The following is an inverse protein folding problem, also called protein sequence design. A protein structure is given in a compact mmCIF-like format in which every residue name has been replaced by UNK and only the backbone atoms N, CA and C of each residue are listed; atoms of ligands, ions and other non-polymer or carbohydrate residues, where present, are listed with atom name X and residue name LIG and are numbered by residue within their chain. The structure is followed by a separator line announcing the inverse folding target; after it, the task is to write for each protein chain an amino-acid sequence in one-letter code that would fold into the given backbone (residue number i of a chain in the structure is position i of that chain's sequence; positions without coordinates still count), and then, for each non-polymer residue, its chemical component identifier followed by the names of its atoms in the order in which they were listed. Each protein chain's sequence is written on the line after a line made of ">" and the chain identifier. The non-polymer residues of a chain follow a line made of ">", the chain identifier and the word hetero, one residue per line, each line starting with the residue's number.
data_IF_163753723282
#
_entry.id   IF_163753723282
#
_cell.length_a   1.000
_cell.length_b   1.000
_cell.length_c   1.000
_cell.angle_alpha   90.00
_cell.angle_beta   90.00
_cell.angle_gamma   90.00
#
_symmetry.space_group_name_H-M   'P 1'
#
loop_
_entity.id
_entity.type
_entity.pdbx_description
1 polymer ?
#
# COMPACT_ATOMS: atom_id res chain seq x y z
N UNK A 1 11.29 -25.44 20.41
CA UNK A 1 10.28 -25.10 20.15
C UNK A 1 10.06 -24.79 18.31
N UNK A 2 8.68 -25.21 18.07
CA UNK A 2 8.71 -24.82 16.51
C UNK A 2 8.24 -23.21 16.49
N UNK A 3 8.99 -22.15 15.79
CA UNK A 3 9.01 -20.84 16.01
C UNK A 3 7.51 -20.58 14.90
N UNK A 4 6.25 -20.00 15.45
CA UNK A 4 4.85 -19.82 14.40
C UNK A 4 5.34 -19.12 13.52
N UNK A 5 5.14 -19.51 12.43
CA UNK A 5 5.13 -18.88 11.00
C UNK A 5 4.76 -17.51 10.89
N UNK A 6 3.69 -17.19 11.54
CA UNK A 6 3.01 -15.71 11.66
C UNK A 6 4.04 -14.99 12.17
N UNK A 7 4.90 -14.95 13.39
CA UNK A 7 5.83 -14.48 14.03
C UNK A 7 7.22 -14.06 12.70
N UNK A 8 7.56 -15.54 12.08
CA UNK A 8 8.54 -15.57 11.69
C UNK A 8 8.26 -14.31 9.99
N UNK A 9 7.52 -14.23 9.27
CA UNK A 9 6.88 -13.84 8.50
C UNK A 9 7.30 -12.17 8.06
N UNK A 10 7.21 -11.69 9.69
CA UNK A 10 7.54 -10.16 9.67
C UNK A 10 8.81 -10.12 10.69
N UNK A 11 9.47 -10.92 10.62
CA UNK A 11 10.52 -10.81 11.84
C UNK A 11 11.92 -11.66 11.19
N UNK A 12 11.60 -12.48 10.82
CA UNK A 12 12.90 -13.23 10.14
C UNK A 12 13.59 -13.27 9.09
N UNK A 13 14.35 -14.08 8.26
CA UNK A 13 14.91 -13.69 6.91
C UNK A 13 14.26 -14.53 6.41
N UNK A 14 14.18 -14.46 4.79
CA UNK A 14 13.64 -15.42 4.23
C UNK A 14 13.82 -16.86 3.88
N UNK A 15 15.42 -17.61 4.35
CA UNK A 15 15.76 -18.82 4.69
C UNK A 15 14.97 -19.27 6.47
N UNK A 16 14.72 -18.82 7.01
CA UNK A 16 14.03 -19.11 8.02
C UNK A 16 12.51 -18.97 8.07
N UNK A 17 12.15 -18.31 7.44
CA UNK A 17 10.41 -17.75 7.13
C UNK A 17 10.17 -19.80 6.39
N UNK A 18 10.88 -19.90 5.20
CA UNK A 18 10.41 -20.97 4.40
C UNK A 18 10.75 -22.35 4.84
N UNK A 19 11.86 -22.36 5.77
CA UNK A 19 12.13 -23.22 6.82
C UNK A 19 11.01 -23.92 7.45
N UNK A 20 10.04 -22.96 8.04
CA UNK A 20 9.01 -22.91 9.29
C UNK A 20 8.00 -23.32 8.06
N UNK A 21 7.45 -22.62 6.88
CA UNK A 21 6.10 -22.39 6.30
C UNK A 21 5.65 -23.90 5.32
N UNK A 22 4.28 -23.95 5.91
CA UNK A 22 3.66 -25.56 6.01
C UNK A 22 2.73 -25.39 3.85
N UNK A 23 2.44 -26.21 3.38
CA UNK A 23 1.52 -25.74 2.57
C UNK A 23 0.26 -25.52 2.97
N UNK A 24 -0.38 -24.78 2.74
CA UNK A 24 -1.77 -23.77 2.88
C UNK A 24 -1.56 -22.27 3.81
N UNK A 25 -0.48 -22.49 4.72
CA UNK A 25 -0.36 -21.31 5.36
C UNK A 25 -0.40 -20.01 4.40
N UNK A 26 0.14 -19.92 3.31
CA UNK A 26 -0.24 -18.62 2.41
C UNK A 26 -1.87 -18.05 2.48
N UNK A 27 -2.90 -18.76 2.45
CA UNK A 27 -4.35 -18.36 2.25
C UNK A 27 -4.96 -18.53 4.20
N UNK A 28 -3.98 -18.73 5.02
CA UNK A 28 -4.43 -18.98 6.17
C UNK A 28 -4.86 -17.46 6.84
N UNK A 29 -5.90 -17.24 7.48
CA UNK A 29 -6.74 -16.43 8.23
C UNK A 29 -5.71 -16.84 9.96
N UNK A 30 -5.09 -15.74 10.34
CA UNK A 30 -4.76 -15.75 11.57
C UNK A 30 -5.36 -14.53 12.33
N UNK A 31 -6.61 -14.20 12.25
CA UNK A 31 -8.05 -13.41 12.71
C UNK A 31 -7.75 -11.99 12.50
N UNK A 32 -8.87 -11.80 12.34
CA UNK A 32 -9.36 -10.30 11.70
C UNK A 32 -9.07 -10.42 10.36
N UNK A 33 -8.96 -11.35 9.39
CA UNK A 33 -8.32 -11.34 8.24
C UNK A 33 -7.25 -10.78 8.07
N UNK A 34 -6.36 -11.25 8.85
CA UNK A 34 -4.89 -10.81 8.61
C UNK A 34 -3.64 -12.49 7.95
N UNK A 35 -3.37 -12.23 7.59
CA UNK A 35 -3.09 -13.34 6.58
C UNK A 35 -0.97 -13.17 6.56
N UNK A 36 -0.15 -13.90 6.22
CA UNK A 36 0.96 -13.80 6.09
C UNK A 36 1.56 -12.54 5.29
N UNK A 37 0.83 -12.81 4.16
CA UNK A 37 1.17 -11.93 3.49
C UNK A 37 1.12 -10.08 3.70
N UNK A 38 -0.16 -9.86 4.85
CA UNK A 38 0.07 -8.26 5.56
C UNK A 38 1.18 -8.58 6.61
N UNK A 39 1.77 -9.70 7.08
CA UNK A 39 2.81 -9.39 8.10
C UNK A 39 3.77 -9.44 7.21
N UNK A 40 4.06 -10.03 6.47
CA UNK A 40 5.55 -9.68 5.61
C UNK A 40 5.90 -9.03 4.99
N UNK A 41 4.67 -7.87 4.56
CA UNK A 41 4.83 -7.09 3.80
C UNK A 41 5.50 -5.55 5.18
N UNK A 42 5.32 -6.08 6.11
CA UNK A 42 5.68 -5.43 7.54
C UNK A 42 7.03 -5.48 8.08
N UNK A 43 7.65 -6.29 7.21
CA UNK A 43 9.39 -7.05 7.69
C UNK A 43 10.07 -5.49 7.89
N UNK A 44 11.16 -5.87 8.82
CA UNK A 44 11.97 -4.71 9.01
C UNK A 44 13.03 -5.02 8.29
N UNK A 45 13.36 -5.89 7.89
CA UNK A 45 14.44 -6.11 6.77
C UNK A 45 13.95 -5.87 5.14
N UNK A 46 13.95 -5.15 4.69
CA UNK A 46 13.50 -4.75 3.36
C UNK A 46 13.65 -5.85 2.74
N UNK A 47 14.74 -6.23 2.54
CA UNK A 47 15.47 -7.70 1.47
C UNK A 47 14.04 -9.02 1.87
N UNK A 48 14.03 -9.30 3.14
CA UNK A 48 13.46 -10.43 3.65
C UNK A 48 11.75 -10.33 3.23
N UNK A 49 11.63 -8.80 3.72
CA UNK A 49 9.86 -8.38 3.18
C UNK A 49 9.60 -8.72 1.96
N UNK A 50 10.95 -8.33 0.70
CA UNK A 50 10.45 -8.81 -0.87
C UNK A 50 10.81 -10.02 -1.27
N UNK A 51 11.32 -10.73 -0.31
CA UNK A 51 11.05 -12.19 -0.80
C UNK A 51 10.12 -13.02 -0.16
N UNK A 52 10.29 -12.60 0.89
CA UNK A 52 8.84 -13.84 1.47
C UNK A 52 7.50 -13.30 1.05
N UNK A 53 7.63 -12.03 0.91
CA UNK A 53 6.35 -11.81 -0.01
C UNK A 53 5.79 -11.85 -1.22
N UNK A 54 6.69 -11.94 -1.96
CA UNK A 54 6.85 -12.16 -3.24
C UNK A 54 6.81 -14.07 -3.47
N UNK A 55 7.30 -14.84 -2.51
CA UNK A 55 7.31 -16.28 -2.21
C UNK A 55 5.16 -16.73 -1.76
N UNK A 56 4.82 -16.06 -1.22
CA UNK A 56 3.66 -16.01 -0.45
C UNK A 56 2.45 -15.63 -1.62
N UNK A 57 3.07 -14.83 -2.28
CA UNK A 57 2.06 -14.73 -3.57
C UNK A 57 2.14 -15.89 -4.64
N UNK A 58 3.55 -16.44 -4.86
CA UNK A 58 3.47 -17.48 -5.57
C UNK A 58 3.23 -18.70 -5.01
N UNK A 59 2.81 -18.72 -3.58
CA UNK A 59 2.39 -19.83 -3.10
C UNK A 59 0.94 -19.51 -2.85
N UNK A 60 0.01 -18.23 -3.70
CA UNK A 60 -1.29 -18.18 -4.37
C UNK A 60 -1.80 -17.60 -3.06
N UNK A 61 -0.98 -16.77 -1.97
CA UNK A 61 -1.63 -16.05 -0.94
C UNK A 61 -2.72 -14.51 -2.00
N UNK A 62 -3.67 -14.98 -0.99
CA UNK A 62 -4.79 -13.52 -1.14
C UNK A 62 -4.14 -11.85 -0.72
N UNK A 63 -3.54 -11.42 -2.40
CA UNK A 63 -3.69 -9.95 -2.31
C UNK A 63 -4.97 -8.94 -2.12
N UNK A 64 -5.98 -9.53 -2.66
CA UNK A 64 -7.35 -9.12 -1.63
C UNK A 64 -8.13 -8.95 -0.63
N UNK A 65 -7.26 -9.67 0.32
CA UNK A 65 -7.14 -10.06 1.73
C UNK A 65 -7.53 -8.60 2.36
N UNK A 66 -8.18 -8.21 3.02
CA UNK A 66 -8.11 -6.90 3.92
C UNK A 66 -8.33 -7.77 5.38
N UNK A 67 -6.95 -7.14 6.15
CA UNK A 67 -7.30 -7.04 7.55
C UNK A 67 -7.26 -5.72 8.63
N UNK A 68 -8.09 -6.54 9.57
CA UNK A 68 -9.03 -5.44 10.83
C UNK A 68 -9.90 -5.55 10.91
N UNK A 69 -10.68 -5.35 11.71
CA UNK A 69 -12.24 -4.94 12.05
C UNK A 69 -13.09 -3.27 11.09
N UNK A 70 -14.33 -3.61 10.72
CA UNK A 70 -15.00 -2.45 11.01
C UNK A 70 -14.44 -1.06 9.97
N UNK A 71 -14.01 0.06 10.23
CA UNK A 71 -13.92 1.38 9.13
C UNK A 71 -12.21 1.30 8.95
N UNK A 72 -11.61 0.39 9.97
CA UNK A 72 -9.86 0.08 10.31
C UNK A 72 -9.36 -1.03 9.15
N UNK A 73 -10.49 -1.44 8.55
CA UNK A 73 -9.74 -2.56 7.41
C UNK A 73 -8.62 -1.78 6.64
N UNK A 74 -7.75 -2.79 6.47
CA UNK A 74 -6.76 -2.43 5.66
C UNK A 74 -5.84 -3.42 4.27
N UNK A 75 -6.00 -2.92 3.46
CA UNK A 75 -5.29 -3.73 2.37
C UNK A 75 -3.62 -3.85 2.51
N UNK A 76 -3.37 -5.26 2.02
CA UNK A 76 -2.12 -5.37 1.79
C UNK A 76 -1.34 -4.19 1.36
N UNK A 77 -1.16 -3.70 0.40
CA UNK A 77 -0.81 -2.41 0.00
C UNK A 77 -0.97 -1.25 1.32
N UNK A 78 -1.54 -1.54 2.10
CA UNK A 78 -2.08 -0.58 3.17
C UNK A 78 -0.52 -0.69 4.56
N UNK A 79 -0.56 -2.42 4.34
CA UNK A 79 0.49 -3.05 5.02
C UNK A 79 2.21 -2.54 4.66
N UNK A 80 2.23 -2.64 3.31
CA UNK A 80 3.48 -2.54 2.75
C UNK A 80 3.84 -0.89 2.75
N UNK A 81 2.53 -0.05 2.21
CA UNK A 81 2.96 1.81 2.52
C UNK A 81 2.83 2.79 3.56
N UNK A 82 2.67 1.51 4.67
CA UNK A 82 2.23 2.15 5.92
C UNK A 82 3.60 1.91 6.68
N UNK A 83 4.62 1.27 6.27
CA UNK A 83 6.03 1.33 6.87
C UNK A 83 6.76 2.45 6.78
N UNK A 84 7.38 2.61 8.05
CA UNK A 84 8.37 3.84 8.24
C UNK A 84 10.18 3.43 7.13
N UNK A 85 10.06 2.68 6.69
CA UNK A 85 11.07 2.59 5.96
C UNK A 85 10.59 1.92 4.60
N UNK A 86 11.30 1.90 3.59
CA UNK A 86 11.32 1.53 2.29
C UNK A 86 12.59 1.85 1.19
N UNK A 87 13.08 0.31 0.43
CA UNK A 87 14.12 0.34 -0.46
C UNK A 87 12.90 0.20 -1.54
N UNK A 88 12.12 1.77 -2.64
CA UNK A 88 11.81 2.19 -3.68
C UNK A 88 12.14 1.04 -4.62
N UNK A 89 13.24 1.26 -5.19
CA UNK A 89 13.33 0.05 -6.28
C UNK A 89 13.54 -1.02 -6.22
N UNK A 90 13.61 -1.72 -4.97
CA UNK A 90 13.39 -2.93 -4.51
C UNK A 90 12.00 -3.68 -4.32
N UNK A 91 11.46 -2.40 -3.84
CA UNK A 91 9.84 -3.07 -4.01
C UNK A 91 8.74 -2.53 -5.07
N UNK A 92 9.41 -1.75 -5.76
CA UNK A 92 8.01 -0.96 -7.03
C UNK A 92 7.92 -2.26 -7.68
N UNK A 93 8.42 -3.68 -7.87
CA UNK A 93 8.28 -4.82 -8.83
C UNK A 93 7.07 -5.32 -7.47
N UNK A 94 7.39 -5.43 -7.04
CA UNK A 94 6.43 -6.04 -5.44
C UNK A 94 5.44 -5.08 -5.65
N UNK A 95 5.38 -4.20 -5.72
CA UNK A 95 4.01 -3.45 -6.20
C UNK A 95 2.90 -3.57 -6.68
N UNK A 96 3.83 -3.76 -7.92
CA UNK A 96 2.85 -3.98 -9.14
C UNK A 96 2.60 -5.54 -9.11
N UNK A 97 3.55 -6.22 -8.67
CA UNK A 97 2.60 -7.81 -8.60
C UNK A 97 1.27 -7.55 -7.55
N UNK A 98 1.26 -6.87 -6.54
CA UNK A 98 0.01 -7.13 -5.35
C UNK A 98 -0.65 -6.14 -6.26
N UNK A 99 -0.74 -5.34 -7.08
CA UNK A 99 -2.00 -4.66 -7.96
C UNK A 99 -2.56 -5.69 -8.77
N UNK A 100 -1.18 -6.25 -9.92
CA UNK A 100 -1.52 -7.09 -10.81
C UNK A 100 -2.38 -8.09 -10.31
N UNK A 101 -2.40 -8.88 -8.92
CA UNK A 101 -2.75 -9.68 -7.82
C UNK A 101 -3.87 -9.44 -7.33
N UNK A 102 -4.99 -8.22 -8.19
CA UNK A 102 -6.12 -7.47 -7.20
C UNK A 102 -6.27 -6.64 -5.82
N UNK A 103 -4.79 -6.59 -5.82
CA UNK A 103 -5.45 -5.33 -4.72
C UNK A 103 -5.47 -4.23 -4.58
N UNK A 104 -6.73 -3.83 -4.13
CA UNK A 104 -7.46 -2.61 -4.19
C UNK A 104 -6.74 -1.42 -3.89
N UNK A 105 -6.25 -0.44 -5.00
CA UNK A 105 -5.67 0.58 -4.78
C UNK A 105 -6.68 1.78 -4.49
N UNK A 106 -7.42 1.67 -4.10
CA UNK A 106 -8.52 2.64 -3.68
C UNK A 106 -9.40 2.31 -2.87
N UNK A 107 -9.15 1.33 -2.03
CA UNK A 107 -9.72 1.15 -0.61
C UNK A 107 -9.01 2.25 0.62
N UNK A 108 -10.33 2.72 1.03
CA UNK A 108 -10.12 3.75 2.14
C UNK A 108 -10.24 2.91 3.54
N UNK A 109 -8.98 2.92 4.36
CA UNK A 109 -8.80 3.11 5.80
C UNK A 109 -9.05 4.42 6.55
N UNK A 110 -10.09 3.86 7.80
CA UNK A 110 -9.82 5.41 8.14
C UNK A 110 -8.64 5.76 9.21
N UNK A 111 -7.80 5.07 9.49
CA UNK A 111 -6.06 5.20 10.24
C UNK A 111 -5.56 5.87 8.90
N UNK A 112 -5.35 4.81 7.60
CA UNK A 112 -4.47 5.17 6.90
C UNK A 112 -5.30 5.91 5.53
N UNK A 113 -6.32 5.94 5.24
CA UNK A 113 -6.56 6.91 3.52
C UNK A 113 -6.63 5.77 2.70
N UNK A 114 -6.63 6.48 1.98
CA UNK A 114 -6.09 5.41 0.82
C UNK A 114 -4.67 5.08 0.66
N UNK A 115 -4.14 4.10 -0.41
CA UNK A 115 -2.73 3.30 -0.82
C UNK A 115 -2.08 4.32 -1.22
N UNK A 116 -2.29 5.13 -1.95
CA UNK A 116 -1.78 6.30 -2.47
C UNK A 116 -1.57 7.66 -1.34
N UNK A 117 -2.86 8.12 -0.59
CA UNK A 117 -2.74 8.73 0.50
C UNK A 117 -1.64 8.14 1.70
N UNK A 118 -1.54 6.98 2.00
CA UNK A 118 -0.87 6.33 2.93
C UNK A 118 0.97 6.86 2.42
N UNK A 119 0.97 6.48 1.59
CA UNK A 119 2.59 6.75 1.27
C UNK A 119 2.51 8.26 0.91
N UNK A 120 2.03 8.95 0.55
CA UNK A 120 1.93 10.32 0.63
C UNK A 120 1.86 11.58 1.70
N UNK A 121 1.59 10.38 3.17
CA UNK A 121 1.73 11.38 4.14
C UNK A 121 3.06 11.37 4.75
N UNK A 122 3.94 10.12 4.39
CA UNK A 122 4.79 9.84 5.06
C UNK A 122 6.14 11.32 4.83
N UNK A 123 6.13 12.01 6.04
CA UNK A 123 7.20 13.22 5.61
C UNK A 123 8.15 13.26 4.97
N UNK A 124 9.07 11.89 5.80
CA UNK A 124 10.49 11.38 5.83
C UNK A 124 11.10 11.62 4.17
N UNK A 125 9.82 10.98 3.29
CA UNK A 125 10.49 10.70 1.85
C UNK A 125 10.26 12.09 0.87
N UNK A 126 10.95 12.52 0.35
CA UNK A 126 10.91 13.58 -1.26
C UNK A 126 10.09 12.76 -2.30
N UNK A 127 8.89 13.53 -2.84
CA UNK A 127 8.91 13.27 -4.10
C UNK A 127 9.67 12.39 -5.23
N UNK A 128 10.83 12.76 -5.39
CA UNK A 128 11.79 12.26 -5.93
C UNK A 128 11.93 10.39 -5.40
N UNK A 129 12.23 10.87 -4.22
CA UNK A 129 12.38 9.17 -3.74
C UNK A 129 11.45 8.36 -4.05
N UNK A 130 9.82 9.11 -3.86
CA UNK A 130 8.55 8.11 -4.27
C UNK A 130 7.97 8.16 -5.60
N UNK A 131 8.98 8.89 -6.33
CA UNK A 131 8.66 8.71 -8.27
C UNK A 131 7.80 7.45 -8.59
N UNK A 132 8.94 6.93 -8.38
CA UNK A 132 8.58 5.26 -8.70
C UNK A 132 7.76 4.36 -8.06
N UNK A 133 6.96 4.88 -7.28
CA UNK A 133 5.92 4.31 -6.71
C UNK A 133 4.23 4.82 -6.61
N UNK A 134 4.53 6.16 -7.46
CA UNK A 134 3.63 6.80 -7.80
C UNK A 134 3.52 6.74 -9.00
N UNK A 135 4.45 6.74 -9.90
CA UNK A 135 4.60 5.85 -11.84
C UNK A 135 3.61 4.65 -11.66
N UNK A 136 3.89 3.91 -11.04
CA UNK A 136 2.93 2.23 -10.57
C UNK A 136 1.19 3.27 -10.64
N UNK A 137 1.29 3.75 -9.28
CA UNK A 137 -0.01 4.28 -9.44
C UNK A 137 -1.01 4.87 -10.56
N UNK A 138 -0.45 5.91 -10.95
CA UNK A 138 -0.58 6.52 -12.22
C UNK A 138 -0.97 5.84 -13.26
N UNK A 139 -0.46 4.68 -13.91
CA UNK A 139 -0.10 3.98 -14.22
C UNK A 139 -1.66 3.32 -14.72
N UNK A 140 -1.98 2.83 -13.26
CA UNK A 140 -3.23 2.34 -13.17
C UNK A 140 -4.54 2.97 -13.78
N UNK A 141 -5.65 2.78 -14.68
CA UNK A 141 -6.49 3.35 -15.57
C UNK A 141 -7.41 3.48 -14.38
N UNK A 142 -8.03 3.04 -13.47
CA UNK A 142 -9.06 2.62 -12.09
C UNK A 142 -8.35 3.53 -10.64
N UNK A 143 -7.19 4.08 -10.83
CA UNK A 143 -7.12 4.88 -10.11
C UNK A 143 -8.04 5.85 -9.47
N UNK A 144 -9.01 5.82 -8.84
CA UNK A 144 -9.74 7.52 -8.57
C UNK A 144 -9.29 8.15 -7.81
N UNK A 145 -9.10 9.21 -7.92
CA UNK A 145 -9.07 10.13 -7.45
C UNK A 145 -10.05 11.48 -6.51
N UNK A 146 -11.32 11.07 -7.36
CA UNK A 146 -12.12 11.66 -7.00
C UNK A 146 -13.28 11.01 -6.02
N UNK A 147 -13.04 9.60 -6.04
CA UNK A 147 -13.80 9.04 -4.12
C UNK A 147 -13.81 9.64 -2.83
N UNK A 148 -14.70 10.13 -2.52
CA UNK A 148 -14.66 10.51 -1.25
C UNK A 148 -14.96 10.09 -0.38
N UNK A 149 -13.81 10.76 0.61
CA UNK A 149 -13.58 10.24 2.42
C UNK A 149 -14.42 10.35 3.29
N UNK A 150 -14.53 9.76 4.43
CA UNK A 150 -15.78 10.41 4.80
C UNK A 150 -16.20 11.72 6.21
N UNK A 151 -15.21 12.79 5.32
CA UNK A 151 -14.70 13.97 5.95
C UNK A 151 -15.39 14.31 4.35
N UNK A 152 -15.81 14.35 3.26
CA UNK A 152 -16.29 14.27 2.14
C UNK A 152 -14.77 15.22 1.30
N UNK A 153 -13.83 14.97 1.60
CA UNK A 153 -12.80 15.12 0.60
C UNK A 153 -12.83 14.12 -0.61
N UNK A 154 -12.24 14.25 -1.37
CA UNK A 154 -11.55 13.38 -2.39
C UNK A 154 -10.43 13.11 -2.23
N UNK A 155 -9.55 12.05 -2.87
CA UNK A 155 -8.21 11.98 -2.64
C UNK A 155 -7.79 12.87 -3.31
N UNK A 156 -8.02 13.37 -4.35
CA UNK A 156 -7.36 14.61 -5.49
C UNK A 156 -7.30 16.01 -4.01
N UNK A 157 -8.35 17.04 -3.66
CA UNK A 157 -8.12 17.81 -2.69
C UNK A 157 -7.42 17.40 -1.26
N UNK A 158 -7.00 15.79 -1.00
CA UNK A 158 -6.42 15.90 -0.03
C UNK A 158 -5.14 15.85 -0.31
N UNK A 159 -4.78 15.27 -1.49
CA UNK A 159 -2.97 15.65 -2.25
C UNK A 159 -2.99 17.15 -2.24
N UNK A 160 -3.89 18.20 -3.00
CA UNK A 160 -3.58 19.43 -3.14
C UNK A 160 -3.38 20.59 -1.51
N UNK A 161 -4.30 19.75 -0.53
CA UNK A 161 -3.86 20.58 0.77
C UNK A 161 -2.50 19.84 1.67
N UNK A 162 -1.67 18.93 0.94
CA UNK A 162 -0.32 18.87 1.42
C UNK A 162 0.46 20.13 1.58
N UNK A 163 1.11 20.26 2.26
CA UNK A 163 2.12 21.12 2.28
C UNK A 163 3.05 20.78 1.57
N UNK A 164 3.44 22.38 0.73
CA UNK A 164 4.39 22.45 0.02
C UNK A 164 5.90 22.89 0.34
N UNK A 165 6.85 22.41 0.39
CA UNK A 165 7.34 21.97 -0.84
C UNK A 165 7.09 20.42 -0.64
N UNK A 166 7.05 19.59 -0.21
CA UNK A 166 6.79 18.11 0.01
C UNK A 166 6.24 17.22 -1.15
N UNK A 167 5.61 18.03 -1.92
CA UNK A 167 4.53 17.09 -2.59
C UNK A 167 4.27 17.89 -3.92
N UNK A 168 4.90 18.60 -4.30
CA UNK A 168 4.81 19.05 -5.44
C UNK A 168 4.29 18.07 -7.12
N UNK A 169 5.02 17.73 -7.26
CA UNK A 169 5.17 16.31 -7.99
C UNK A 169 3.72 15.64 -7.84
N UNK A 170 3.72 15.17 -6.71
CA UNK A 170 2.24 14.41 -6.63
C UNK A 170 1.25 15.36 -7.39
N UNK A 171 1.45 16.78 -6.93
CA UNK A 171 -0.16 17.38 -7.11
C UNK A 171 0.22 17.66 -8.52
N UNK A 172 1.46 17.53 -9.03
CA UNK A 172 1.16 18.07 -10.75
C UNK A 172 0.45 16.71 -11.63
N UNK A 173 0.97 15.72 -10.80
CA UNK A 173 0.68 14.19 -11.56
C UNK A 173 -1.01 13.93 -11.31
N UNK A 174 -1.39 14.12 -10.40
CA UNK A 174 -3.08 14.07 -9.68
C UNK A 174 -3.13 14.82 -10.91
N UNK A 175 -3.30 16.02 -10.99
CA UNK A 175 -3.91 17.09 -11.98
C UNK A 175 -3.88 16.71 -13.33
N UNK A 176 -2.75 16.37 -13.86
CA UNK A 176 -2.29 15.52 -14.91
C UNK A 176 -3.50 14.19 -15.58
N UNK A 177 -3.14 13.61 -14.35
CA UNK A 177 -4.06 11.99 -14.41
C UNK A 177 -5.59 12.21 -14.86
N UNK A 178 -6.26 13.44 -13.82
CA UNK A 178 -7.64 13.89 -14.20
C UNK A 178 -7.78 14.42 -15.91
N UNK A 179 -7.06 15.50 -16.12
CA UNK A 179 -7.20 16.40 -16.86
C UNK A 179 -6.48 15.00 -18.39
N UNK A 180 -5.98 14.27 -18.48
CA UNK A 180 -5.94 13.29 -19.65
C UNK A 180 -7.05 12.09 -19.34
N UNK A 181 -8.09 12.14 -18.82
CA UNK A 181 -9.37 11.56 -18.22
C UNK A 181 -10.64 12.01 -18.87
N UNK A 182 -10.34 13.51 -18.93
CA UNK A 182 -11.36 14.80 -19.15
C UNK A 182 -12.25 14.93 -17.78
N UNK A 183 -11.69 14.41 -16.85
CA UNK A 183 -12.26 14.59 -15.12
C UNK A 183 -12.09 16.11 -14.92
N UNK A 184 -13.40 16.48 -14.28
CA UNK A 184 -13.12 18.27 -13.43
C UNK A 184 -12.27 17.95 -12.40
N UNK A 185 -11.43 18.74 -11.67
CA UNK A 185 -11.24 18.45 -10.64
C UNK A 185 -11.69 19.39 -9.97
N UNK A 186 -12.06 18.88 -8.63
CA UNK A 186 -13.09 19.56 -7.69
C UNK A 186 -12.56 20.88 -7.23
N UNK A 187 -12.93 21.95 -6.79
CA UNK A 187 -12.58 23.26 -6.49
C UNK A 187 -12.37 22.94 -4.92
N UNK A 188 -10.91 23.34 -4.66
CA UNK A 188 -10.26 23.20 -3.83
C UNK A 188 -10.98 24.37 -2.45
N UNK A 189 -12.03 23.99 -1.78
CA UNK A 189 -12.15 24.99 -0.91
C UNK A 189 -11.40 24.59 0.38
N UNK A 190 -11.00 25.83 0.73
CA UNK A 190 -10.39 25.41 2.16
C UNK A 190 -11.59 25.78 3.55
N UNK A 191 -12.12 24.48 3.66
CA UNK A 191 -12.85 24.40 5.01
C UNK A 191 -12.20 25.13 5.98
N UNK A 192 -12.56 26.54 6.61
CA UNK A 192 -12.28 27.12 7.45
C UNK A 192 -12.12 26.56 8.57
#
# INVERSE_FOLDING_TARGET
>A
MSTDVWFLSANASFDEFVAAFQPGDAGRDFGEGQTLLHRALTNGDLSARVAISSFLLDEGADATALSGVGGERNTVLHALLGRGDHDVPAEVPLLRRLIEAGADINHFSGRFRTPLLTIARQAKFSDATLAPFYDVFFEQPHLDLLATAKDGRSVYESIQLMREPHRSDLKRRAAAYLAERGQQAPETTAKE
#
